data_IF_411601826262
#
_entry.id   IF_411601826262
#
_cell.length_a   1.000
_cell.length_b   1.000
_cell.length_c   1.000
_cell.angle_alpha   90.00
_cell.angle_beta   90.00
_cell.angle_gamma   90.00
#
_symmetry.space_group_name_H-M   'P 1'
#
loop_
_entity.id
_entity.type
_entity.pdbx_description
1 polymer ?
#
# COMPACT_ATOMS: atom_id res chain seq x y z
N UNK A 1 -18.51 3.98 23.54
CA UNK A 1 -16.84 4.47 23.23
C UNK A 1 -17.09 5.64 22.63
N UNK A 2 -16.19 7.12 23.23
CA UNK A 2 -16.40 8.07 22.69
C UNK A 2 -14.78 8.11 21.60
N UNK A 3 -15.26 8.46 20.14
CA UNK A 3 -14.69 8.20 19.12
C UNK A 3 -13.62 9.53 18.94
N UNK A 4 -13.74 10.09 20.14
CA UNK A 4 -12.57 11.42 20.29
C UNK A 4 -11.32 10.97 21.10
N UNK A 5 -11.57 9.30 22.01
CA UNK A 5 -10.41 9.13 22.73
C UNK A 5 -9.68 8.28 21.72
N UNK A 6 -9.55 7.68 20.52
CA UNK A 6 -9.20 7.06 20.05
C UNK A 6 -9.07 7.63 18.24
N UNK A 7 -8.70 9.12 18.56
CA UNK A 7 -8.11 9.56 17.04
C UNK A 7 -6.90 9.59 16.47
N UNK A 8 -6.19 9.05 17.37
CA UNK A 8 -4.49 8.97 16.85
C UNK A 8 -4.31 7.38 16.76
N UNK A 9 -5.27 6.06 17.14
CA UNK A 9 -5.13 4.80 17.00
C UNK A 9 -4.53 4.65 15.13
N UNK A 10 -5.71 5.50 14.51
CA UNK A 10 -5.56 5.32 13.31
C UNK A 10 -5.73 4.11 12.26
N UNK A 11 -4.78 3.94 11.46
CA UNK A 11 -4.61 2.41 10.99
C UNK A 11 -4.29 1.76 11.88
N UNK A 12 -4.26 1.76 13.11
CA UNK A 12 -4.10 0.59 13.96
C UNK A 12 -5.54 0.13 14.49
N UNK A 13 -6.11 1.25 14.52
CA UNK A 13 -8.23 0.78 14.80
C UNK A 13 -8.46 0.20 13.94
N UNK A 14 -8.72 1.09 12.69
CA UNK A 14 -9.44 0.57 11.92
C UNK A 14 -8.79 0.01 10.36
N UNK A 15 -7.51 0.34 9.99
CA UNK A 15 -6.88 -0.66 9.03
C UNK A 15 -6.80 0.27 7.90
N UNK A 16 -7.36 -0.19 6.95
CA UNK A 16 -7.67 0.76 5.28
C UNK A 16 -9.01 1.40 5.41
N UNK A 17 -9.69 1.43 6.51
CA UNK A 17 -10.79 2.19 6.79
C UNK A 17 -12.14 1.65 6.72
N UNK A 18 -13.52 2.25 6.64
CA UNK A 18 -14.39 1.62 6.43
C UNK A 18 -14.49 0.91 5.06
N UNK A 19 -15.21 -0.50 4.64
CA UNK A 19 -15.66 -1.21 3.98
C UNK A 19 -16.60 -0.07 2.61
N UNK A 20 -16.50 -0.45 1.51
CA UNK A 20 -17.06 0.10 0.64
C UNK A 20 -17.22 -0.47 -0.69
N UNK A 21 -18.56 -1.49 -0.91
CA UNK A 21 -18.85 -3.26 -1.27
C UNK A 21 -19.21 -2.50 -2.57
N UNK A 22 -20.02 -0.94 -3.07
CA UNK A 22 -20.05 -0.61 -4.50
C UNK A 22 -18.52 -0.53 -5.21
N UNK A 23 -17.49 -0.12 -4.11
CA UNK A 23 -15.70 0.14 -5.40
C UNK A 23 -15.03 -1.21 -5.50
N UNK A 24 -15.56 -2.40 -4.16
CA UNK A 24 -15.05 -3.82 -4.38
C UNK A 24 -14.97 -4.61 -5.30
N UNK A 25 -16.40 -4.53 -5.64
CA UNK A 25 -16.78 -5.15 -7.16
C UNK A 25 -15.50 -5.26 -8.36
N UNK A 26 -15.59 -3.56 -8.79
CA UNK A 26 -14.12 -3.34 -9.52
C UNK A 26 -13.56 -2.09 -8.95
N UNK A 27 -12.47 -2.62 -8.32
CA UNK A 27 -11.37 -1.57 -8.25
C UNK A 27 -10.09 -1.35 -8.89
N UNK A 28 -10.23 -1.95 -10.45
CA UNK A 28 -9.18 -1.49 -11.27
C UNK A 28 -8.09 -1.99 -11.43
N UNK A 29 -7.12 -2.15 -9.62
CA UNK A 29 -6.17 -2.49 -9.28
C UNK A 29 -6.35 -3.76 -8.44
N UNK A 30 -5.63 -4.71 -8.06
CA UNK A 30 -5.58 -5.52 -6.69
C UNK A 30 -4.30 -5.51 -6.63
N UNK A 31 -3.69 -5.72 -5.12
CA UNK A 31 -2.11 -5.57 -4.86
C UNK A 31 -1.88 -7.36 -3.71
N UNK A 32 -0.46 -7.28 -3.94
CA UNK A 32 0.19 -8.29 -3.46
C UNK A 32 1.22 -8.09 -2.83
N UNK A 33 1.31 -7.52 -1.54
CA UNK A 33 2.39 -7.27 -0.97
C UNK A 33 3.48 -8.04 -0.41
N UNK A 34 5.23 -8.40 -0.27
CA UNK A 34 5.78 -9.18 0.28
C UNK A 34 6.87 -8.53 0.95
N UNK A 35 7.01 -8.99 1.99
CA UNK A 35 7.97 -8.26 3.14
C UNK A 35 9.16 -8.85 3.89
N UNK A 36 10.14 -8.01 3.31
CA UNK A 36 11.56 -8.65 3.09
C UNK A 36 11.66 -8.00 4.70
N UNK A 37 11.49 -8.42 5.46
CA UNK A 37 11.82 -8.01 6.99
C UNK A 37 11.77 -8.96 7.84
N UNK A 38 12.66 -9.12 9.00
CA UNK A 38 12.61 -10.13 9.88
C UNK A 38 11.69 -10.31 10.80
N UNK A 39 10.50 -9.90 10.61
CA UNK A 39 8.71 -9.89 11.30
C UNK A 39 8.18 -8.86 10.85
N UNK A 40 7.29 -9.48 10.67
CA UNK A 40 5.34 -9.40 10.35
C UNK A 40 4.62 -9.60 8.99
N UNK A 41 3.84 -10.56 9.16
CA UNK A 41 2.72 -10.51 7.95
C UNK A 41 1.58 -10.38 8.35
N UNK A 42 1.05 -9.59 7.48
CA UNK A 42 -0.15 -9.16 7.36
C UNK A 42 -0.52 -8.78 6.07
N UNK A 43 -1.96 -8.36 5.94
CA UNK A 43 -2.67 -7.71 4.49
C UNK A 43 -1.83 -6.21 4.74
N UNK A 44 -0.82 -5.47 4.41
CA UNK A 44 -0.72 -4.31 4.80
C UNK A 44 1.24 -3.63 4.79
N UNK A 45 1.04 -2.81 4.79
CA UNK A 45 2.38 -2.09 5.28
C UNK A 45 2.89 -1.64 6.69
N UNK A 46 3.81 -2.46 7.57
CA UNK A 46 3.93 -2.38 8.78
C UNK A 46 5.46 -2.45 8.86
N UNK A 47 5.58 -1.31 9.14
CA UNK A 47 7.60 -2.21 9.91
C UNK A 47 7.27 -1.51 11.90
N UNK A 48 7.83 -2.64 12.76
CA UNK A 48 8.10 -2.73 13.72
C UNK A 48 9.64 -1.87 14.24
N UNK A 49 9.65 -1.23 14.82
CA UNK A 49 11.14 -0.23 14.97
C UNK A 49 11.21 0.21 16.78
N UNK A 50 12.25 -0.11 16.88
CA UNK A 50 12.69 0.47 18.34
C UNK A 50 12.95 2.15 18.46
N UNK A 51 12.93 2.26 19.73
CA UNK A 51 12.81 3.97 19.97
C UNK A 51 14.30 4.78 19.90
N UNK A 52 14.66 5.47 18.94
CA UNK A 52 15.72 5.97 18.82
C UNK A 52 16.89 5.39 17.38
N UNK A 53 16.02 4.52 17.13
CA UNK A 53 17.00 3.98 15.99
C UNK A 53 16.30 4.49 14.72
N UNK A 54 17.37 4.73 13.70
CA UNK A 54 17.09 5.15 12.34
C UNK A 54 16.24 3.91 11.51
N UNK A 55 15.29 4.30 10.98
CA UNK A 55 14.12 3.75 10.14
C UNK A 55 14.50 3.10 8.91
N UNK A 56 14.62 2.03 8.23
CA UNK A 56 14.52 2.43 6.69
C UNK A 56 13.57 0.98 6.65
N UNK A 57 13.15 0.79 5.52
CA UNK A 57 12.28 -0.62 5.46
C UNK A 57 12.11 -0.18 3.60
N UNK A 58 12.46 -1.68 3.16
CA UNK A 58 11.67 -2.14 1.43
C UNK A 58 10.50 -2.87 1.12
N UNK A 59 9.73 -2.41 0.75
CA UNK A 59 8.50 -3.43 0.41
C UNK A 59 8.43 -3.90 -0.93
N UNK A 60 8.63 -5.14 -1.37
CA UNK A 60 8.10 -4.92 -2.81
C UNK A 60 6.77 -5.92 -3.39
N UNK A 61 6.13 -5.79 -4.31
CA UNK A 61 4.93 -6.10 -4.29
C UNK A 61 4.18 -6.42 -5.68
N UNK A 62 3.55 -7.12 -6.06
CA UNK A 62 2.89 -7.35 -7.29
C UNK A 62 1.49 -6.39 -7.25
N UNK A 63 0.98 -5.88 -8.71
CA UNK A 63 0.08 -5.42 -8.98
C UNK A 63 -0.63 -6.10 -10.14
N UNK A 64 -2.28 -6.07 -10.30
CA UNK A 64 -2.70 -7.21 -11.18
C UNK A 64 -3.30 -6.23 -11.30
N UNK A 65 -3.96 -5.39 -12.80
CA UNK A 65 -4.71 -4.72 -13.57
C UNK A 65 -6.16 -5.91 -13.85
N UNK A 66 -7.28 -5.46 -13.00
CA UNK A 66 -8.90 -6.01 -13.01
C UNK A 66 -9.78 -5.42 -13.56
N UNK A 67 -9.60 -4.04 -14.12
CA UNK A 67 -10.18 -2.87 -14.62
C UNK A 67 -9.85 -3.03 -15.91
N UNK A 68 -9.70 -1.72 -16.70
CA UNK A 68 -9.32 -1.44 -17.88
C UNK A 68 -8.14 -1.79 -18.52
N UNK A 69 -8.80 -2.42 -19.94
CA UNK A 69 -7.18 -2.61 -20.76
C UNK A 69 -6.76 -1.27 -20.81
N UNK A 70 -5.26 -1.00 -21.65
CA UNK A 70 -4.92 -0.02 -22.26
C UNK A 70 -4.96 1.65 -21.04
N UNK A 71 -4.55 1.08 -19.49
CA UNK A 71 -4.37 1.81 -18.34
C UNK A 71 -3.41 2.47 -17.69
N UNK A 72 -3.36 3.48 -17.72
CA UNK A 72 -2.09 4.16 -16.96
C UNK A 72 -1.91 4.91 -15.51
N UNK A 73 -1.79 3.73 -14.78
CA UNK A 73 -1.87 4.78 -13.07
C UNK A 73 -0.27 5.23 -12.47
N UNK A 74 -0.85 6.10 -11.72
CA UNK A 74 0.10 6.99 -10.83
C UNK A 74 0.37 6.99 -9.49
N UNK A 75 1.45 6.58 -9.14
CA UNK A 75 1.61 6.56 -7.82
C UNK A 75 1.57 7.64 -6.86
N UNK A 76 0.89 7.59 -6.04
CA UNK A 76 0.48 9.33 -4.91
C UNK A 76 0.85 8.71 -3.67
N UNK A 77 1.47 9.51 -3.33
CA UNK A 77 2.71 9.07 -2.36
C UNK A 77 1.90 10.46 -1.12
N UNK A 78 0.81 10.11 0.41
CA UNK A 78 0.63 10.94 1.35
C UNK A 78 1.39 11.02 2.78
N UNK A 79 1.87 11.83 2.87
CA UNK A 79 2.75 11.57 3.94
C UNK A 79 3.19 12.72 4.94
N UNK A 80 3.43 12.40 6.10
CA UNK A 80 3.72 13.30 7.10
C UNK A 80 5.29 14.21 6.54
N UNK A 81 5.77 15.16 6.90
CA UNK A 81 6.97 15.69 6.09
C UNK A 81 8.41 15.05 6.89
N UNK A 82 7.99 14.51 8.39
CA UNK A 82 9.13 13.63 8.98
C UNK A 82 9.68 12.15 8.07
N UNK A 83 8.50 11.91 7.62
CA UNK A 83 8.97 10.60 6.74
C UNK A 83 9.56 10.72 4.80
N UNK A 84 10.43 9.63 4.67
CA UNK A 84 11.01 10.03 3.49
C UNK A 84 10.46 8.51 2.55
N UNK A 85 9.25 9.07 1.44
CA UNK A 85 9.28 7.45 1.53
C UNK A 85 9.27 7.65 -0.64
N UNK A 86 9.97 6.83 -0.99
CA UNK A 86 9.87 6.48 -2.64
C UNK A 86 9.11 5.38 -3.15
N UNK A 87 8.64 5.41 -4.08
CA UNK A 87 7.83 4.24 -4.70
C UNK A 87 8.51 4.08 -6.09
N UNK A 88 8.57 2.85 -6.51
CA UNK A 88 9.85 2.53 -7.81
C UNK A 88 8.68 1.04 -8.56
N UNK A 89 8.37 1.31 -10.20
CA UNK A 89 8.13 2.72 -10.97
C UNK A 89 7.33 3.41 -9.92
N UNK A 90 7.18 4.41 -10.14
CA UNK A 90 5.88 5.37 -9.98
C UNK A 90 4.80 5.67 -10.94
N UNK A 91 5.03 5.23 -11.82
CA UNK A 91 3.97 5.14 -13.17
C UNK A 91 3.87 3.28 -13.44
N UNK A 92 2.80 2.94 -13.86
CA UNK A 92 2.47 1.44 -14.53
C UNK A 92 1.13 1.77 -15.52
N UNK A 93 2.16 0.99 -16.76
CA UNK A 93 0.98 1.16 -17.70
C UNK A 93 0.62 -0.62 -17.88
N UNK A 94 -0.94 -0.42 -18.29
CA UNK A 94 -1.29 -2.14 -18.40
C UNK A 94 -2.00 -2.11 -19.39
N UNK A 95 -1.74 -2.81 -20.22
CA UNK A 95 -2.21 -3.14 -22.10
C UNK A 95 -3.33 -3.94 -22.11
N UNK A 96 -3.51 -4.76 -21.10
CA UNK A 96 -4.46 -5.87 -20.99
C UNK A 96 -4.62 -6.17 -19.79
N UNK A 97 -5.76 -6.80 -19.17
CA UNK A 97 -7.20 -7.68 -17.85
C UNK A 97 -5.93 -8.17 -17.51
N UNK A 98 -5.55 -8.41 -16.67
CA UNK A 98 -5.13 -9.96 -15.95
C UNK A 98 -3.28 -9.38 -15.66
N UNK A 99 -3.11 -8.48 -16.73
CA UNK A 99 -1.63 -8.07 -16.65
C UNK A 99 -1.32 -7.80 -15.08
N UNK A 100 0.07 -8.13 -15.02
CA UNK A 100 0.67 -7.94 -13.69
C UNK A 100 1.97 -7.59 -13.81
N UNK A 101 2.17 -6.40 -12.52
CA UNK A 101 3.54 -5.54 -12.73
C UNK A 101 3.86 -5.11 -11.24
N UNK A 102 5.30 -6.05 -10.86
CA UNK A 102 6.09 -5.70 -9.72
C UNK A 102 6.15 -4.14 -9.55
N UNK A 103 5.85 -3.96 -7.85
CA UNK A 103 6.35 -2.73 -7.68
C UNK A 103 8.16 -3.42 -6.48
N UNK A 104 8.57 -2.45 -6.69
CA UNK A 104 9.97 -2.33 -6.57
C UNK A 104 11.08 -3.67 -7.40
N UNK A 105 11.81 -2.95 -7.86
CA UNK A 105 13.42 -3.98 -8.28
C UNK A 105 14.02 -2.81 -8.87
N UNK A 106 14.89 -2.20 -8.23
CA UNK A 106 16.26 -1.51 -7.71
C UNK A 106 16.95 -0.80 -6.66
#
# INVERSE_FOLDING_TARGET
MDPKEHEEDKEFAYGSGLLNLAKAVDPGLVTRVFVKAPKLAGDGFSLAIEDGDKISGIFTGRVTNVGSANSTYYAKIDKPDFLNIAVEPSVLSFFALGEEKSLCEG
#
